data_IF_439831305633
#
_entry.id   IF_439831305633
#
_cell.length_a   1.000
_cell.length_b   1.000
_cell.length_c   1.000
_cell.angle_alpha   90.00
_cell.angle_beta   90.00
_cell.angle_gamma   90.00
#
_symmetry.space_group_name_H-M   'P 1'
#
loop_
_entity.id
_entity.type
_entity.pdbx_description
1 polymer ?
#
# COMPACT_ATOMS: atom_id res chain seq x y z
N UNK A 1 14.81 -12.69 -6.14
CA UNK A 1 13.67 -12.71 -6.45
C UNK A 1 13.10 -14.10 -7.29
N UNK A 2 12.20 -14.38 -6.97
CA UNK A 2 11.71 -16.49 -7.50
C UNK A 2 11.88 -16.04 -8.64
N UNK A 3 12.41 -16.74 -9.56
CA UNK A 3 13.01 -16.90 -11.03
C UNK A 3 11.78 -17.00 -11.72
N UNK A 4 11.16 -17.76 -11.96
CA UNK A 4 9.39 -18.07 -12.63
C UNK A 4 8.02 -17.79 -11.64
N UNK A 5 8.07 -16.29 -11.47
CA UNK A 5 7.42 -15.58 -10.95
C UNK A 5 5.69 -15.62 -11.71
N UNK A 6 6.52 -15.52 -12.56
CA UNK A 6 5.37 -15.52 -13.87
C UNK A 6 4.65 -16.81 -14.34
N UNK A 7 5.03 -18.02 -14.43
CA UNK A 7 4.80 -19.17 -14.62
C UNK A 7 3.98 -19.25 -13.09
N UNK A 8 4.38 -18.61 -12.25
CA UNK A 8 3.53 -18.90 -10.58
C UNK A 8 2.19 -18.14 -10.88
N UNK A 9 2.07 -16.70 -11.49
CA UNK A 9 1.23 -16.01 -11.26
C UNK A 9 0.28 -16.62 -12.13
N UNK A 10 0.58 -17.23 -13.31
CA UNK A 10 -0.31 -17.21 -14.34
C UNK A 10 -1.19 -18.66 -14.17
N UNK A 11 -0.70 -19.99 -13.31
CA UNK A 11 -1.34 -21.38 -12.59
C UNK A 11 -2.05 -20.64 -12.02
N UNK A 12 -2.04 -19.73 -10.85
CA UNK A 12 -2.99 -18.95 -9.70
C UNK A 12 -3.89 -18.40 -10.64
N UNK A 13 -3.88 -17.73 -11.55
CA UNK A 13 -5.02 -17.01 -12.65
C UNK A 13 -5.75 -17.79 -13.51
N UNK A 14 -5.23 -19.05 -13.88
CA UNK A 14 -5.64 -20.22 -14.14
C UNK A 14 -6.56 -20.54 -13.58
N UNK A 15 -6.31 -20.90 -12.15
CA UNK A 15 -7.70 -21.35 -11.12
C UNK A 15 -8.61 -19.87 -10.94
N UNK A 16 -8.62 -18.71 -11.49
CA UNK A 16 -9.30 -18.25 -10.76
C UNK A 16 -8.77 -17.53 -9.43
N UNK A 17 -7.26 -17.59 -8.79
CA UNK A 17 -7.06 -16.83 -7.80
C UNK A 17 -6.32 -15.82 -7.79
N UNK A 18 -6.61 -14.60 -6.96
CA UNK A 18 -6.32 -13.13 -7.21
C UNK A 18 -4.90 -13.36 -6.86
N UNK A 19 -4.40 -12.17 -7.43
CA UNK A 19 -2.50 -12.17 -7.07
C UNK A 19 -1.74 -10.66 -6.49
N UNK A 20 -1.54 -10.90 -5.21
CA UNK A 20 -1.43 -9.45 -4.26
C UNK A 20 0.67 -9.70 -4.77
N UNK A 21 1.46 -9.17 -5.31
CA UNK A 21 2.55 -9.41 -5.29
C UNK A 21 3.54 -8.25 -4.42
N UNK A 22 4.17 -8.26 -3.07
CA UNK A 22 5.08 -7.70 -2.78
C UNK A 22 6.32 -7.21 -2.69
N UNK A 23 6.84 -6.05 -3.55
CA UNK A 23 8.49 -6.23 -3.34
C UNK A 23 9.01 -4.98 -2.46
N UNK A 24 10.08 -5.07 -2.40
CA UNK A 24 10.91 -4.08 -1.94
C UNK A 24 11.68 -3.14 -2.74
N UNK A 25 11.71 -3.45 -3.84
CA UNK A 25 11.58 -2.63 -5.18
C UNK A 25 13.50 -2.97 -5.48
N UNK A 26 14.01 -3.76 -5.17
CA UNK A 26 15.57 -3.95 -5.84
C UNK A 26 15.81 -4.74 -7.06
N UNK A 27 14.57 -5.08 -7.90
CA UNK A 27 14.50 -5.57 -8.94
C UNK A 27 13.90 -5.14 -10.46
N UNK A 28 13.96 -3.95 -10.99
CA UNK A 28 13.43 -2.95 -11.46
C UNK A 28 13.21 -3.83 -12.83
N UNK A 29 14.12 -4.85 -13.57
CA UNK A 29 13.93 -5.22 -14.78
C UNK A 29 12.64 -6.16 -14.65
N UNK A 30 12.30 -7.16 -13.64
CA UNK A 30 11.04 -7.94 -13.10
C UNK A 30 10.26 -7.49 -12.75
N UNK A 31 10.13 -6.24 -12.43
CA UNK A 31 8.80 -5.06 -12.39
C UNK A 31 8.40 -5.50 -13.52
N UNK A 32 9.61 -4.69 -14.86
CA UNK A 32 9.22 -4.35 -15.90
C UNK A 32 8.54 -5.75 -17.21
N UNK A 33 9.05 -6.94 -16.62
CA UNK A 33 8.87 -8.08 -17.03
C UNK A 33 7.41 -8.92 -16.77
N UNK A 34 7.33 -8.55 -15.49
CA UNK A 34 6.10 -8.91 -14.61
C UNK A 34 4.81 -9.43 -15.31
N UNK A 35 3.95 -10.58 -15.60
CA UNK A 35 2.71 -10.87 -16.12
C UNK A 35 1.67 -9.76 -15.60
N UNK A 36 0.48 -9.69 -16.11
CA UNK A 36 -0.69 -9.18 -15.41
C UNK A 36 -0.71 -10.04 -13.80
N UNK A 37 -1.21 -8.61 -12.44
CA UNK A 37 -0.96 -9.19 -11.65
C UNK A 37 -2.52 -8.46 -11.09
N UNK A 38 -3.36 -8.97 -10.00
CA UNK A 38 -4.69 -8.16 -9.37
C UNK A 38 -3.46 -7.00 -9.09
N UNK A 39 -2.65 -7.07 -8.09
CA UNK A 39 -2.50 -5.68 -7.78
C UNK A 39 -0.94 -5.58 -7.01
N UNK A 40 -0.05 -4.37 -7.29
CA UNK A 40 1.36 -4.78 -7.10
C UNK A 40 1.73 -3.61 -6.45
N UNK A 41 2.56 -4.46 -5.29
CA UNK A 41 3.00 -3.39 -4.20
C UNK A 41 4.36 -3.30 -4.30
N UNK A 42 4.49 -1.90 -3.68
CA UNK A 42 6.09 -1.95 -3.78
C UNK A 42 6.13 -1.15 -1.94
N UNK A 43 6.72 -2.05 -1.22
CA UNK A 43 7.01 -1.19 -0.15
C UNK A 43 8.16 -0.19 -0.25
N UNK A 44 7.33 0.44 0.70
CA UNK A 44 8.45 2.35 0.41
C UNK A 44 8.76 2.27 2.32
N UNK A 45 9.85 1.65 2.91
CA UNK A 45 9.94 1.90 4.41
C UNK A 45 10.89 3.30 5.22
N UNK A 46 10.81 3.95 3.68
CA UNK A 46 11.79 5.04 4.19
C UNK A 46 11.81 6.42 2.79
N UNK A 47 11.47 7.49 2.65
CA UNK A 47 11.64 8.30 1.72
C UNK A 47 12.60 9.37 1.52
N UNK A 48 14.04 8.95 1.81
CA UNK A 48 15.03 9.15 1.42
C UNK A 48 16.12 7.94 1.13
N UNK A 49 17.67 8.24 0.63
CA UNK A 49 18.51 7.69 0.35
C UNK A 49 19.04 7.20 1.46
N UNK A 50 19.21 7.90 2.29
CA UNK A 50 19.77 7.85 3.64
C UNK A 50 19.29 7.42 4.70
N UNK A 51 17.56 7.37 4.86
CA UNK A 51 16.79 6.63 5.77
C UNK A 51 16.93 5.44 4.99
N UNK A 52 16.30 5.16 3.80
CA UNK A 52 16.03 3.94 3.46
C UNK A 52 17.63 2.77 3.56
N UNK A 53 18.85 3.03 3.46
CA UNK A 53 19.94 2.39 3.81
C UNK A 53 19.69 2.44 5.33
N UNK A 54 19.67 3.19 6.37
CA UNK A 54 19.38 2.77 7.80
C UNK A 54 18.23 1.94 8.32
N UNK A 55 17.35 2.17 7.87
CA UNK A 55 15.74 1.04 7.51
C UNK A 55 16.08 -0.15 7.34
N UNK A 56 16.32 -0.62 6.11
CA UNK A 56 16.24 -1.63 4.82
C UNK A 56 17.33 -2.39 5.29
N UNK A 57 18.74 -2.04 5.24
CA UNK A 57 20.18 -2.26 5.43
C UNK A 57 20.94 -2.97 4.08
N UNK A 58 20.15 -2.54 3.12
CA UNK A 58 20.01 -3.36 1.58
C UNK A 58 21.71 -3.81 1.22
N UNK A 59 21.10 -5.06 0.57
CA UNK A 59 22.50 -6.26 0.07
C UNK A 59 23.43 -5.27 -1.18
N UNK A 60 22.43 -4.66 -2.06
CA UNK A 60 22.92 -3.97 -3.17
C UNK A 60 23.94 -2.51 -2.80
N UNK A 61 25.19 -2.05 -3.59
CA UNK A 61 25.53 -0.88 -3.22
C UNK A 61 24.69 0.06 -3.79
N UNK A 62 23.90 0.49 -5.16
CA UNK A 62 22.96 0.95 -6.08
C UNK A 62 21.59 0.69 -5.94
N UNK A 63 21.09 0.62 -4.27
CA UNK A 63 19.99 -0.09 -4.32
C UNK A 63 19.16 1.13 -4.26
N UNK A 64 19.40 2.43 -3.79
CA UNK A 64 18.47 3.66 -4.68
C UNK A 64 18.39 4.19 -5.64
N UNK A 65 19.46 3.36 -6.59
CA UNK A 65 19.40 3.99 -8.45
C UNK A 65 18.29 2.76 -8.37
N UNK A 66 18.15 1.44 -8.22
CA UNK A 66 17.32 0.58 -8.07
C UNK A 66 16.19 0.56 -7.44
N UNK A 67 15.90 1.11 -6.37
CA UNK A 67 14.42 1.63 -5.75
C UNK A 67 13.77 2.52 -6.65
N UNK A 68 14.43 3.55 -6.86
CA UNK A 68 14.46 4.45 -8.25
C UNK A 68 13.87 4.17 -9.40
N UNK A 69 14.55 3.37 -9.87
CA UNK A 69 14.00 2.83 -11.58
C UNK A 69 12.80 1.73 -11.10
N UNK A 70 12.65 1.04 -10.07
CA UNK A 70 11.60 -0.07 -9.62
C UNK A 70 10.33 1.24 -9.51
N UNK A 71 10.62 2.17 -8.76
CA UNK A 71 9.00 3.27 -8.81
C UNK A 71 8.88 3.24 -10.15
N UNK A 72 9.77 4.25 -11.42
CA UNK A 72 9.51 4.67 -13.24
C UNK A 72 8.98 2.88 -13.16
N UNK A 73 9.37 1.78 -13.26
CA UNK A 73 9.04 0.30 -13.74
C UNK A 73 7.37 0.41 -13.32
N UNK A 74 6.66 0.95 -11.91
CA UNK A 74 5.56 0.85 -11.55
C UNK A 74 4.89 1.54 -11.95
N UNK A 75 5.29 2.62 -12.67
CA UNK A 75 4.09 3.91 -13.59
C UNK A 75 3.98 3.16 -14.64
N UNK A 76 5.11 2.52 -15.45
CA UNK A 76 4.80 2.06 -16.51
C UNK A 76 3.54 0.80 -16.72
N UNK A 77 3.23 0.33 -15.51
CA UNK A 77 2.23 -0.85 -15.16
C UNK A 77 1.02 -0.39 -15.79
N UNK A 78 -0.11 -1.31 -16.17
CA UNK A 78 -1.10 -1.18 -16.39
C UNK A 78 -2.55 -1.92 -15.20
N UNK A 79 -1.97 -2.65 -14.53
CA UNK A 79 -2.65 -3.29 -13.58
C UNK A 79 -2.20 -2.11 -12.19
N UNK A 80 -3.33 -2.46 -10.99
CA UNK A 80 -2.96 -1.48 -10.01
C UNK A 80 -1.83 -1.67 -9.30
N UNK A 81 -1.49 -0.46 -9.22
CA UNK A 81 0.06 -0.29 -8.28
C UNK A 81 -0.47 0.48 -6.84
N UNK A 82 0.56 0.04 -5.97
CA UNK A 82 0.66 0.59 -4.61
C UNK A 82 1.97 0.80 -4.02
N UNK A 83 1.75 1.87 -3.21
CA UNK A 83 2.83 2.08 -2.33
C UNK A 83 2.16 1.91 -1.18
N UNK A 84 3.20 0.96 -0.43
CA UNK A 84 2.80 0.45 1.37
C UNK A 84 4.00 1.18 1.42
N UNK A 85 3.58 2.53 2.77
CA UNK A 85 4.02 3.10 3.43
C UNK A 85 4.25 2.66 4.80
N UNK A 86 5.03 2.20 5.37
CA UNK A 86 5.10 1.94 6.80
C UNK A 86 5.91 2.80 7.79
N UNK A 87 4.71 3.42 8.53
CA UNK A 87 4.65 5.13 9.49
C UNK A 87 4.98 4.24 10.72
N UNK A 88 6.31 4.76 11.29
CA UNK A 88 6.97 5.64 12.44
C UNK A 88 6.19 6.29 13.19
N UNK A 89 6.04 6.59 14.39
CA UNK A 89 5.25 7.29 15.39
C UNK A 89 6.59 8.20 15.58
N UNK A 90 6.37 9.89 15.18
CA UNK A 90 7.16 11.06 15.21
C UNK A 90 7.37 11.71 14.29
N UNK A 91 6.84 11.60 12.73
CA UNK A 91 6.99 12.06 12.00
C UNK A 91 6.87 13.30 11.70
N UNK A 92 7.03 14.12 10.72
CA UNK A 92 7.08 15.88 10.30
C UNK A 92 6.72 15.76 8.98
N UNK A 93 6.99 17.18 8.82
CA UNK A 93 6.58 17.70 7.60
C UNK A 93 7.88 17.47 6.48
N UNK A 94 9.03 17.55 6.72
CA UNK A 94 10.00 17.27 6.28
C UNK A 94 9.55 15.82 5.30
N UNK A 95 9.52 14.73 6.47
CA UNK A 95 9.01 13.40 5.77
C UNK A 95 7.75 13.58 4.68
N UNK A 96 6.47 14.45 4.92
CA UNK A 96 5.03 14.68 4.15
C UNK A 96 6.02 14.89 2.56
N UNK A 97 7.12 16.26 2.37
CA UNK A 97 7.76 16.36 1.62
C UNK A 97 8.68 15.12 0.42
N UNK A 98 9.41 14.81 1.48
CA UNK A 98 10.06 13.40 1.04
C UNK A 98 8.97 12.35 0.56
N UNK A 99 8.47 11.98 1.29
CA UNK A 99 7.46 10.67 0.75
C UNK A 99 6.60 11.19 -0.21
N UNK A 100 6.05 12.63 -0.69
CA UNK A 100 5.53 13.18 -2.07
C UNK A 100 6.44 12.65 -3.33
N UNK A 101 7.38 13.54 -2.72
CA UNK A 101 9.05 13.10 -3.99
C UNK A 101 8.92 11.85 -4.72
N UNK A 102 8.18 11.00 -3.62
CA UNK A 102 8.39 9.97 -4.73
C UNK A 102 7.05 9.34 -5.52
N UNK A 103 6.15 10.07 -4.86
CA UNK A 103 4.97 9.96 -5.64
C UNK A 103 5.12 10.35 -7.04
N UNK A 104 5.59 11.30 -7.40
CA UNK A 104 5.89 12.01 -8.36
C UNK A 104 6.77 11.15 -9.47
N UNK A 105 7.36 10.15 -9.27
CA UNK A 105 8.57 9.70 -9.72
C UNK A 105 7.08 7.93 -10.38
N UNK A 106 6.61 7.54 -9.45
CA UNK A 106 5.88 6.69 -10.14
C UNK A 106 4.37 6.40 -10.05
N UNK A 107 4.07 7.53 -9.51
CA UNK A 107 2.28 7.89 -9.50
C UNK A 107 1.56 6.65 -9.71
N UNK A 108 1.53 5.98 -8.11
CA UNK A 108 0.76 4.67 -8.24
C UNK A 108 -0.75 5.05 -8.11
N UNK A 109 -1.36 3.79 -8.30
CA UNK A 109 -2.69 4.24 -8.41
C UNK A 109 -3.12 4.22 -6.60
N UNK A 110 -2.56 3.88 -5.75
CA UNK A 110 -2.91 3.97 -4.24
C UNK A 110 -1.83 3.89 -3.85
N UNK A 111 -1.92 4.50 -2.46
CA UNK A 111 -0.96 4.77 -1.04
C UNK A 111 -1.60 4.20 0.10
N UNK A 112 -1.09 3.35 0.48
CA UNK A 112 -1.60 2.15 1.11
C UNK A 112 -0.85 3.03 3.07
N UNK A 113 -1.19 3.46 3.79
CA UNK A 113 -0.26 4.06 4.87
C UNK A 113 -0.37 3.12 6.33
N UNK A 114 0.52 1.86 6.79
CA UNK A 114 0.11 1.38 7.88
C UNK A 114 0.99 1.65 9.00
N UNK A 115 0.34 2.09 10.17
CA UNK A 115 1.07 1.95 11.48
C UNK A 115 2.38 0.76 11.72
N UNK A 116 3.17 0.76 12.10
CA UNK A 116 4.36 -0.09 12.36
C UNK A 116 3.92 -1.05 13.59
N UNK A 117 3.74 -2.24 13.62
CA UNK A 117 3.89 -3.20 14.98
C UNK A 117 4.43 -3.51 15.21
N UNK A 118 5.01 -3.74 16.58
CA UNK A 118 5.99 -4.31 17.36
C UNK A 118 5.88 -5.43 17.63
N UNK A 119 6.74 -6.22 16.94
CA UNK A 119 7.01 -7.58 17.15
C UNK A 119 7.97 -8.28 17.79
N UNK A 120 8.33 -7.59 18.90
CA UNK A 120 9.04 -7.79 20.33
C UNK A 120 10.58 -7.35 19.87
N UNK A 121 10.99 -7.05 20.70
CA UNK A 121 13.01 -7.23 20.78
C UNK A 121 13.31 -7.72 20.00
N UNK A 122 14.01 -7.38 19.05
CA UNK A 122 15.06 -8.51 18.50
C UNK A 122 16.84 -7.82 18.64
N UNK A 123 17.48 -8.52 18.14
CA UNK A 123 19.28 -7.96 18.82
C UNK A 123 19.54 -6.83 17.62
N UNK A 124 18.72 -6.98 16.54
CA UNK A 124 19.07 -6.12 15.02
C UNK A 124 17.87 -4.46 15.21
N UNK A 125 16.83 -4.79 16.11
CA UNK A 125 15.53 -3.82 15.89
C UNK A 125 15.95 -2.93 16.96
N UNK A 126 15.97 -1.48 16.43
CA UNK A 126 15.84 -0.82 17.49
C UNK A 126 14.20 0.03 18.00
N UNK A 127 13.61 -0.06 17.52
CA UNK A 127 11.74 -0.14 17.67
C UNK A 127 11.30 -0.73 19.01
N UNK A 128 10.59 0.16 19.48
CA UNK A 128 10.14 -0.15 21.11
C UNK A 128 8.69 0.47 20.89
N UNK A 129 7.41 -0.22 21.60
CA UNK A 129 6.21 0.30 21.54
C UNK A 129 5.76 1.61 21.45
N UNK A 130 6.97 2.62 22.10
CA UNK A 130 6.48 4.33 21.64
C UNK A 130 6.90 4.77 20.32
N UNK A 131 7.43 3.79 19.68
CA UNK A 131 7.63 4.18 18.25
C UNK A 131 6.27 3.37 17.16
N UNK A 132 5.25 2.88 17.76
CA UNK A 132 4.01 2.06 17.42
C UNK A 132 3.53 3.80 17.18
N UNK A 133 2.82 4.07 16.06
CA UNK A 133 1.99 5.28 15.91
C UNK A 133 0.27 4.35 16.67
N UNK A 134 -0.58 5.65 16.46
CA UNK A 134 -1.89 5.51 16.76
C UNK A 134 -2.80 5.69 15.26
N UNK A 135 -3.70 5.33 15.28
CA UNK A 135 -4.31 5.38 13.76
C UNK A 135 -4.58 6.99 14.21
N UNK A 136 -5.18 7.16 14.57
CA UNK A 136 -4.96 8.98 14.60
C UNK A 136 -3.30 9.69 14.08
N UNK A 137 -2.61 8.83 14.50
CA UNK A 137 -1.18 9.92 13.89
C UNK A 137 -1.14 9.08 12.58
N UNK A 138 -1.58 7.95 12.47
CA UNK A 138 -1.63 7.99 10.50
C UNK A 138 -2.89 8.58 9.46
N UNK A 139 -4.05 8.75 10.37
CA UNK A 139 -4.83 9.98 9.60
C UNK A 139 -4.39 10.98 9.34
N UNK A 140 -3.78 11.63 10.52
CA UNK A 140 -2.93 12.90 10.50
C UNK A 140 -1.83 13.20 9.23
N UNK A 141 -0.80 12.02 9.11
CA UNK A 141 0.00 11.77 8.10
C UNK A 141 -0.42 11.72 6.77
N UNK A 142 -1.65 10.64 6.63
CA UNK A 142 -2.53 10.98 5.16
C UNK A 142 -3.22 11.65 4.53
N UNK A 143 -3.72 12.69 5.99
CA UNK A 143 -4.64 13.97 5.03
C UNK A 143 -3.41 15.05 4.85
N UNK A 144 -2.15 15.25 5.73
CA UNK A 144 -1.14 16.25 5.45
C UNK A 144 -0.28 15.67 3.75
N UNK A 145 -0.51 14.15 3.88
CA UNK A 145 -0.15 14.00 2.31
C UNK A 145 -1.05 14.27 0.99
N UNK A 146 -2.32 13.96 1.59
CA UNK A 146 -3.58 14.43 0.82
C UNK A 146 -3.15 15.66 0.73
N UNK A 147 -3.01 16.20 1.23
CA UNK A 147 -3.19 18.23 1.53
C UNK A 147 -2.15 18.15 0.38
N UNK A 148 -0.87 17.77 0.61
CA UNK A 148 0.29 18.09 0.20
C UNK A 148 0.06 17.91 -1.85
N UNK A 149 -0.61 16.79 -1.98
CA UNK A 149 -0.35 16.18 -3.13
C UNK A 149 -1.72 17.16 -3.51
N UNK A 150 -2.10 18.24 -3.15
CA UNK A 150 -3.12 19.18 -4.12
C UNK A 150 -4.06 18.56 -5.00
N UNK A 151 -4.91 17.41 -4.94
CA UNK A 151 -5.95 17.01 -5.35
C UNK A 151 -5.41 15.79 -6.49
N UNK A 152 -4.15 15.47 -6.66
CA UNK A 152 -4.24 14.54 -7.07
C UNK A 152 -4.30 12.90 -6.06
N UNK A 153 -4.27 13.18 -5.03
CA UNK A 153 -4.41 12.20 -3.93
C UNK A 153 -5.38 12.36 -2.80
N UNK A 154 -6.51 11.36 -2.89
CA UNK A 154 -7.18 12.33 -1.59
C UNK A 154 -6.84 10.94 -0.42
N UNK A 155 -7.60 11.02 0.58
CA UNK A 155 -8.45 10.03 1.49
C UNK A 155 -9.23 9.10 1.37
N UNK A 156 -9.59 7.84 1.05
CA UNK A 156 -10.32 6.73 0.41
C UNK A 156 -11.09 5.89 1.54
N UNK A 157 -10.28 5.57 1.51
CA UNK A 157 -10.59 4.08 3.16
C UNK A 157 -10.01 4.57 4.25
N UNK A 158 -10.21 3.91 5.36
CA UNK A 158 -9.69 3.94 6.41
C UNK A 158 -9.42 2.05 7.19
N UNK A 159 -9.11 1.86 7.83
CA UNK A 159 -9.24 0.34 8.74
C UNK A 159 -8.28 0.90 9.40
N UNK A 160 -9.47 0.69 10.51
CA UNK A 160 -9.04 1.13 12.22
C UNK A 160 -8.14 0.55 13.20
N UNK A 161 -8.93 -0.69 12.70
CA UNK A 161 -8.31 -1.81 13.49
C UNK A 161 -6.78 -2.51 13.17
N UNK A 162 -6.52 -2.14 11.72
CA UNK A 162 -5.12 -2.54 11.49
C UNK A 162 -4.35 -1.21 11.25
N UNK A 163 -4.77 -0.41 11.69
CA UNK A 163 -4.12 1.05 12.02
C UNK A 163 -3.45 1.58 10.26
N UNK A 164 -4.36 1.42 9.34
CA UNK A 164 -4.22 1.91 7.96
C UNK A 164 -5.25 2.77 7.23
N UNK A 165 -4.61 4.07 6.46
CA UNK A 165 -5.50 4.48 5.69
C UNK A 165 -4.71 4.55 3.97
N UNK A 166 -5.79 4.70 3.28
CA UNK A 166 -5.64 4.66 1.72
C UNK A 166 -5.72 6.19 1.38
N UNK A 167 -4.83 6.62 0.51
CA UNK A 167 -5.03 7.37 -0.45
C UNK A 167 -5.06 7.13 -1.78
N UNK A 168 -5.73 6.99 -2.68
CA UNK A 168 -6.51 6.85 -3.83
C UNK A 168 -6.08 7.86 -4.92
N UNK A 169 -5.64 7.90 -6.37
CA UNK A 169 -5.80 8.75 -7.31
C UNK A 169 -7.02 9.18 -7.45
N UNK A 170 -7.38 10.34 -7.49
CA UNK A 170 -8.89 10.66 -7.79
C UNK A 170 -9.19 10.63 -9.30
N UNK A 171 -8.02 10.89 -10.08
CA UNK A 171 -8.44 11.21 -11.40
C UNK A 171 -9.31 9.76 -11.84
N UNK A 172 -8.69 9.04 -11.53
CA UNK A 172 -8.81 7.39 -12.10
C UNK A 172 -9.96 7.03 -10.99
N UNK A 173 -9.83 6.76 -9.75
CA UNK A 173 -10.87 6.49 -8.68
C UNK A 173 -12.42 7.03 -7.95
N UNK A 174 -11.99 8.43 -8.04
CA UNK A 174 -13.13 9.37 -7.64
C UNK A 174 -14.13 9.40 -9.03
N UNK A 175 -15.43 8.96 -9.13
CA UNK A 175 -16.14 9.32 -10.02
C UNK A 175 -17.96 9.39 -9.05
N UNK A 176 -18.04 10.88 -9.66
CA UNK A 176 -19.46 11.84 -9.31
C UNK A 176 -19.31 11.48 -7.89
N UNK A 177 -17.57 12.10 -7.13
CA UNK A 177 -17.67 12.40 -5.31
C UNK A 177 -17.49 10.73 -5.18
N UNK A 178 -17.90 9.85 -6.04
CA UNK A 178 -17.83 8.37 -5.13
C UNK A 178 -16.58 7.14 -5.24
N UNK A 179 -16.45 7.19 -4.48
CA UNK A 179 -14.42 6.27 -4.78
C UNK A 179 -14.90 4.50 -5.15
N UNK A 180 -14.40 4.37 -6.27
CA UNK A 180 -14.61 3.11 -6.65
C UNK A 180 -12.87 2.34 -6.33
N UNK A 181 -12.62 2.36 -5.02
CA UNK A 181 -11.53 1.27 -5.02
C UNK A 181 -11.45 0.31 -4.89
N UNK A 182 -13.00 -0.65 -5.09
CA UNK A 182 -12.71 -1.73 -4.41
C UNK A 182 -12.53 -2.37 -5.80
N UNK A 183 -12.53 -4.35 -5.74
CA UNK A 183 -11.53 -5.15 -6.83
C UNK A 183 -13.00 -5.65 -7.31
N UNK A 184 -13.37 -5.86 -8.59
CA UNK A 184 -14.17 -6.53 -9.04
C UNK A 184 -13.32 -8.17 -9.56
N UNK A 185 -13.05 -9.05 -8.70
CA UNK A 185 -12.23 -9.78 -8.91
C UNK A 185 -12.80 -10.96 -10.33
N UNK A 186 -14.43 -11.34 -10.41
CA UNK A 186 -14.63 -11.74 -11.27
C UNK A 186 -14.63 -11.08 -12.90
N UNK A 187 -14.35 -9.58 -12.74
CA UNK A 187 -14.03 -9.11 -13.95
C UNK A 187 -11.86 -8.96 -14.43
N UNK A 188 -11.73 -9.13 -13.43
CA UNK A 188 -10.09 -9.59 -13.36
C UNK A 188 -9.90 -10.60 -13.99
N UNK A 189 -10.69 -11.53 -13.34
CA UNK A 189 -10.17 -12.92 -14.15
C UNK A 189 -10.49 -13.44 -15.29
N UNK A 190 -11.73 -12.28 -16.09
CA UNK A 190 -11.54 -12.53 -17.21
C UNK A 190 -11.35 -11.33 -18.26
N UNK A 191 -10.57 -10.82 -17.42
CA UNK A 191 -9.53 -9.53 -18.55
C UNK A 191 -8.51 -10.52 -18.78
N UNK A 192 -7.73 -10.98 -17.00
CA UNK A 192 -6.25 -11.89 -17.29
C UNK A 192 -6.68 -12.98 -18.15
N UNK A 193 -8.03 -13.83 -18.33
CA UNK A 193 -8.02 -15.30 -18.87
C UNK A 193 -8.01 -14.72 -20.53
N UNK A 194 -8.57 -13.50 -20.99
CA UNK A 194 -8.89 -12.93 -22.17
C UNK A 194 -7.73 -12.82 -23.42
N UNK A 195 -6.21 -12.68 -22.25
CA UNK A 195 -4.97 -12.35 -22.84
C UNK A 195 -4.76 -10.77 -23.53
N UNK A 196 -6.39 -9.85 -23.69
CA UNK A 196 -6.05 -8.94 -24.20
C UNK A 196 -5.79 -7.68 -22.90
N UNK A 197 -5.27 -6.64 -23.51
CA UNK A 197 -4.57 -5.51 -22.76
C UNK A 197 -5.54 -4.58 -21.79
N UNK A 198 -5.27 -4.55 -20.85
CA UNK A 198 -6.35 -3.92 -19.91
C UNK A 198 -5.82 -3.31 -18.63
N UNK A 199 -6.75 -2.42 -18.08
CA UNK A 199 -5.78 -1.47 -17.16
C UNK A 199 -6.46 -1.58 -16.09
N UNK A 200 -6.41 -0.95 -14.99
CA UNK A 200 -6.73 -0.62 -13.13
C UNK A 200 -8.02 -0.25 -12.88
N UNK A 201 -8.55 0.59 -14.20
CA UNK A 201 -10.06 0.98 -14.03
C UNK A 201 -11.15 -0.15 -14.58
N UNK A 202 -10.18 -0.92 -15.46
CA UNK A 202 -11.51 -1.83 -15.90
C UNK A 202 -11.84 -3.01 -15.33
N UNK A 203 -11.47 -3.14 -13.72
CA UNK A 203 -11.91 -4.28 -13.32
C UNK A 203 -12.04 -3.58 -11.59
N UNK A 204 -12.24 -2.30 -11.31
CA UNK A 204 -12.78 -1.43 -10.18
C UNK A 204 -14.39 -1.82 -9.79
N UNK A 205 -14.74 -1.65 -8.87
CA UNK A 205 -15.80 -1.77 -7.87
C UNK A 205 -15.97 -0.77 -7.43
N UNK A 206 -17.24 -0.29 -6.97
CA UNK A 206 -17.86 1.15 -5.83
C UNK A 206 -17.13 0.39 -4.22
N UNK A 207 -16.78 1.49 -4.10
CA UNK A 207 -15.80 1.13 -2.23
C UNK A 207 -17.15 0.87 -1.70
N UNK A 208 -16.78 -0.26 -0.94
CA UNK A 208 -18.03 -0.53 0.00
C UNK A 208 -18.41 0.74 1.18
N UNK A 209 -19.77 1.37 1.47
CA UNK A 209 -19.66 2.24 2.48
C UNK A 209 -18.83 2.05 3.48
N UNK A 210 -19.08 1.12 4.34
CA UNK A 210 -18.28 0.90 5.69
C UNK A 210 -16.80 1.29 5.52
N UNK A 211 -16.05 0.75 4.22
CA UNK A 211 -14.76 0.84 3.88
C UNK A 211 -14.62 2.32 3.68
N UNK A 212 -15.19 3.15 3.38
CA UNK A 212 -15.15 4.77 2.86
C UNK A 212 -14.17 4.99 4.79
N UNK A 213 -13.87 6.35 3.98
CA UNK A 213 -12.89 7.26 5.05
C UNK A 213 -14.00 7.94 5.42
N UNK A 214 -13.61 7.85 7.16
CA UNK A 214 -14.99 8.48 8.15
C UNK A 214 -16.07 7.90 8.43
N UNK A 215 -16.42 6.63 7.77
CA UNK A 215 -17.22 5.12 7.94
C UNK A 215 -17.28 4.70 9.22
N UNK A 216 -18.66 4.70 10.28
CA UNK A 216 -18.67 4.20 10.99
C UNK A 216 -18.16 2.87 11.91
N UNK A 217 -17.98 2.18 11.22
CA UNK A 217 -18.09 0.67 10.73
C UNK A 217 -15.96 0.75 11.34
N UNK A 218 -15.48 2.39 10.80
CA UNK A 218 -14.26 2.03 10.71
C UNK A 218 -12.94 1.63 9.78
N UNK A 219 -13.93 0.76 8.19
CA UNK A 219 -13.25 -0.11 7.14
C UNK A 219 -13.58 -1.45 8.04
N UNK A 220 -14.72 -2.04 9.04
CA UNK A 220 -14.19 -3.16 9.48
C UNK A 220 -15.62 -3.38 8.61
N UNK A 221 -15.57 -4.53 7.77
CA UNK A 221 -16.92 -5.67 7.09
C UNK A 221 -17.66 -5.83 8.40
N UNK A 222 -19.21 -5.31 8.10
CA UNK A 222 -19.90 -5.50 9.07
C UNK A 222 -20.75 -7.35 9.31
N UNK A 223 -20.11 -7.98 8.03
CA UNK A 223 -20.33 -9.58 8.18
C UNK A 223 -19.06 -10.00 8.75
N UNK A 224 -18.28 -9.09 9.53
CA UNK A 224 -17.01 -9.80 10.01
C UNK A 224 -17.24 -9.72 11.58
N UNK A 225 -16.94 -10.84 12.65
CA UNK A 225 -17.08 -10.81 13.75
C UNK A 225 -15.57 -10.14 14.26
N UNK A 226 -16.08 -9.35 15.01
CA UNK A 226 -14.38 -8.74 15.77
C UNK A 226 -14.19 -9.71 17.16
N UNK A 227 -13.33 -10.60 17.41
CA UNK A 227 -12.51 -11.04 18.60
C UNK A 227 -12.32 -9.80 19.19
N UNK A 228 -12.21 -9.32 20.41
CA UNK A 228 -11.76 -8.76 21.62
C UNK A 228 -10.82 -9.51 22.32
N UNK A 229 -9.96 -9.58 22.75
CA UNK A 229 -9.27 -10.23 23.59
C UNK A 229 -9.52 -9.19 24.88
N UNK A 230 -10.12 -9.83 25.81
CA UNK A 230 -9.94 -9.50 27.26
C UNK A 230 -8.82 -8.91 27.45
N UNK A 231 -8.57 -7.85 27.99
CA UNK A 231 -7.38 -7.24 28.72
C UNK A 231 -7.38 -7.55 30.10
N UNK A 232 -7.06 -8.47 30.75
CA UNK A 232 -6.76 -8.74 31.97
C UNK A 232 -5.61 -8.13 32.69
N UNK A 233 -5.44 -6.54 32.36
CA UNK A 233 -4.36 -6.00 33.15
C UNK A 233 -5.19 -5.08 34.34
N UNK A 234 -4.61 -5.90 35.65
CA UNK A 234 -4.93 -5.46 36.83
C UNK A 234 -4.56 -4.07 36.87
N UNK A 235 -6.05 -3.34 36.69
CA UNK A 235 -5.62 -2.33 37.49
C UNK A 235 -4.90 -2.00 38.66
N UNK A 236 -3.57 -1.25 38.89
CA UNK A 236 -2.86 -1.00 39.62
C UNK A 236 -3.61 -0.02 39.98
N UNK A 237 -4.26 0.52 40.91
CA UNK A 237 -5.14 1.53 41.70
C UNK A 237 -3.89 1.87 42.97
#
# INVERSE_FOLDING_TARGET
>A
MYPEINVLVNELHQRRISTFLVTNAQFPEKIRMLKPVTQLYVSVDAATKESLKAIDRPLFGDFWERFTESLQALKERQQRTVYRLTLVKGWNTEDVDAYFNLFSIGKPDFVEIKGVTYCGSSASSKLTMENVPWHSDVKAFSEALALKSNGEYEVACEHIHSCCVLLAKTEKFKRNGQWFTWIDYEKFHDLVASGKPFNSTDYMAATPSWAVYGAEEGGFDPNQSRYRKERRHKSSH
#
